data_IF_820982124249
#
_entry.id   IF_820982124249
#
_cell.length_a   1.000
_cell.length_b   1.000
_cell.length_c   1.000
_cell.angle_alpha   90.00
_cell.angle_beta   90.00
_cell.angle_gamma   90.00
#
_symmetry.space_group_name_H-M   'P 1'
#
loop_
_entity.id
_entity.type
_entity.pdbx_description
1 polymer ?
#
# COMPACT_ATOMS: atom_id res chain seq x y z
N UNK A 1 -24.42 -2.63 -9.15
CA UNK A 1 -24.69 -1.52 -7.85
C UNK A 1 -23.46 -0.12 -8.81
N UNK A 2 -23.24 0.65 -8.20
CA UNK A 2 -22.89 1.66 -8.88
C UNK A 2 -21.64 2.15 -8.09
N UNK A 3 -20.09 2.38 -8.45
CA UNK A 3 -19.11 2.74 -7.59
C UNK A 3 -19.37 4.79 -6.90
N UNK A 4 -19.15 4.98 -5.89
CA UNK A 4 -19.05 6.06 -5.38
C UNK A 4 -17.96 6.79 -5.13
N UNK A 5 -16.95 7.81 -5.44
CA UNK A 5 -15.81 8.37 -4.97
C UNK A 5 -16.26 9.29 -4.39
N UNK A 6 -14.98 9.46 -3.49
CA UNK A 6 -13.27 8.26 -3.50
C UNK A 6 -13.91 7.07 -2.82
N UNK A 7 -13.75 6.08 -3.67
CA UNK A 7 -13.58 4.59 -3.08
C UNK A 7 -12.85 4.07 -1.46
N UNK A 8 -11.44 4.77 -1.46
CA UNK A 8 -11.04 5.25 -0.70
C UNK A 8 -10.62 6.60 0.22
N UNK A 9 -11.94 6.92 1.34
CA UNK A 9 -11.52 8.34 1.54
C UNK A 9 -10.36 8.23 3.02
N UNK A 10 -9.70 9.80 3.12
CA UNK A 10 -8.66 9.71 4.02
C UNK A 10 -7.45 9.61 3.10
N UNK A 11 -6.63 9.70 4.01
CA UNK A 11 -4.87 9.53 3.54
C UNK A 11 -4.99 7.99 2.62
N UNK A 12 -5.13 7.99 1.54
CA UNK A 12 -4.73 6.42 0.40
C UNK A 12 -4.34 7.19 -0.88
N UNK A 13 -3.07 7.97 -0.73
CA UNK A 13 -2.66 7.88 -1.84
C UNK A 13 -2.22 7.16 -2.92
N UNK A 14 -1.42 7.27 -4.34
CA UNK A 14 -0.73 6.82 -5.33
C UNK A 14 -1.84 4.78 -5.36
N UNK A 15 -2.52 4.86 -5.01
CA UNK A 15 -3.43 3.53 -5.67
C UNK A 15 -2.81 2.86 -6.50
N UNK A 16 -2.51 1.66 -6.78
CA UNK A 16 -2.28 0.73 -7.52
C UNK A 16 -3.08 -0.46 -7.09
N UNK A 17 -4.04 -1.35 -8.42
CA UNK A 17 -4.60 -2.18 -8.32
C UNK A 17 -4.12 -3.33 -9.20
N UNK A 18 -4.39 -4.42 -8.79
CA UNK A 18 -4.56 -5.59 -9.30
C UNK A 18 -5.40 -7.14 -9.59
N UNK A 19 -6.00 -7.90 -10.73
CA UNK A 19 -6.90 -8.55 -10.06
C UNK A 19 -6.05 -9.70 -10.18
N UNK A 20 -7.16 -10.91 -9.24
CA UNK A 20 -6.43 -12.50 -9.08
C UNK A 20 -7.73 -12.97 -8.94
N UNK A 21 -8.52 -13.98 -10.23
CA UNK A 21 -9.22 -14.45 -9.79
C UNK A 21 -10.69 -13.49 -10.00
N UNK A 22 -11.73 -13.20 -9.26
CA UNK A 22 -12.62 -12.89 -8.73
C UNK A 22 -12.77 -11.28 -8.02
N UNK A 23 -11.33 -11.35 -7.25
CA UNK A 23 -10.94 -10.08 -6.30
C UNK A 23 -10.01 -9.47 -6.99
N UNK A 24 -10.17 -8.35 -6.81
CA UNK A 24 -9.21 -6.87 -6.54
C UNK A 24 -8.25 -6.63 -5.42
N UNK A 25 -7.28 -6.23 -5.49
CA UNK A 25 -6.57 -5.72 -4.50
C UNK A 25 -5.97 -4.25 -4.79
N UNK A 26 -5.82 -3.62 -3.97
CA UNK A 26 -5.44 -2.16 -3.88
C UNK A 26 -4.44 -2.21 -3.09
N UNK A 27 -2.96 -1.50 -3.06
CA UNK A 27 -2.02 -1.03 -2.00
C UNK A 27 -1.70 0.76 -2.41
N UNK A 28 -1.79 1.11 -1.50
CA UNK A 28 -1.49 2.58 -1.35
C UNK A 28 -0.54 3.35 -0.83
N UNK A 29 0.29 4.17 -1.35
CA UNK A 29 1.41 4.47 -0.36
C UNK A 29 0.95 5.15 1.55
N UNK A 30 1.95 4.77 2.52
CA UNK A 30 1.88 4.89 3.82
C UNK A 30 2.81 6.33 4.11
N UNK A 31 3.79 6.73 3.47
CA UNK A 31 5.36 7.26 4.05
C UNK A 31 5.91 6.97 4.91
N UNK A 32 6.14 7.22 6.32
CA UNK A 32 6.69 7.43 7.33
C UNK A 32 5.65 6.75 8.40
N UNK A 33 4.12 6.04 8.11
CA UNK A 33 3.29 5.23 8.72
C UNK A 33 3.66 3.92 8.60
N UNK A 34 3.55 3.32 10.10
CA UNK A 34 3.61 1.70 10.19
C UNK A 34 2.15 1.42 10.91
N UNK A 35 1.26 0.49 10.51
CA UNK A 35 1.63 -0.86 9.22
C UNK A 35 1.99 -0.09 7.94
N UNK A 36 2.87 -0.06 6.82
CA UNK A 36 3.17 0.31 5.96
C UNK A 36 2.58 0.13 4.58
N UNK A 37 2.08 0.57 3.45
CA UNK A 37 1.46 -0.07 2.20
C UNK A 37 0.33 -0.39 2.92
N UNK A 38 -0.99 0.13 3.51
CA UNK A 38 -2.52 -1.28 3.35
C UNK A 38 -2.59 -1.40 2.28
N UNK A 39 -3.62 -2.68 2.59
CA UNK A 39 -4.07 -3.60 1.22
C UNK A 39 -5.12 -3.71 1.49
N UNK A 40 -5.80 -2.84 0.52
CA UNK A 40 -7.37 -3.41 0.52
C UNK A 40 -7.85 -4.54 -0.49
N UNK A 41 -9.06 -5.27 -0.31
CA UNK A 41 -9.67 -6.32 -1.32
C UNK A 41 -11.20 -5.11 -1.72
N UNK A 42 -11.44 -5.76 -2.94
CA UNK A 42 -12.55 -6.12 -3.25
C UNK A 42 -13.45 -7.13 -4.12
N UNK A 43 -14.78 -6.86 -4.18
CA UNK A 43 -14.89 -8.19 -5.78
C UNK A 43 -16.15 -7.56 -6.55
N UNK A 44 -16.39 -5.81 -6.35
CA UNK A 44 -17.11 -5.51 -6.89
C UNK A 44 -16.42 -3.66 -7.25
N UNK A 45 -15.39 -3.70 -7.20
CA UNK A 45 -14.45 -2.17 -7.45
C UNK A 45 -15.60 -0.91 -6.29
N UNK A 46 -16.39 -1.37 -5.60
CA UNK A 46 -17.30 0.05 -5.51
C UNK A 46 -17.26 -0.20 -3.87
N UNK A 47 -16.65 -1.52 -3.10
CA UNK A 47 -16.49 -1.61 -1.58
C UNK A 47 -15.23 -2.04 -1.52
N UNK A 48 -14.39 -1.66 -0.53
CA UNK A 48 -12.85 -2.21 -0.22
C UNK A 48 -12.56 -1.98 1.28
N UNK A 49 -12.54 -3.32 1.45
CA UNK A 49 -12.16 -3.92 2.86
C UNK A 49 -10.77 -3.84 3.15
N UNK A 50 -10.05 -3.29 4.08
CA UNK A 50 -8.89 -3.43 4.68
C UNK A 50 -8.47 -4.54 4.91
N UNK A 51 -7.51 -5.52 4.29
CA UNK A 51 -7.09 -6.87 4.84
C UNK A 51 -5.74 -7.18 5.17
N UNK A 52 -5.21 -5.93 5.55
CA UNK A 52 -3.46 -5.83 5.54
C UNK A 52 -2.99 -4.99 5.54
N UNK A 53 -1.77 -5.21 5.65
CA UNK A 53 -0.48 -3.87 5.41
C UNK A 53 0.70 -5.08 4.83
N UNK A 54 1.53 -4.20 3.90
CA UNK A 54 2.66 -5.04 3.20
C UNK A 54 3.99 -5.14 4.23
N UNK A 55 4.16 -4.29 5.24
CA UNK A 55 5.18 -3.92 6.16
C UNK A 55 4.22 -3.75 7.74
N UNK A 56 4.68 -4.88 8.51
CA UNK A 56 3.77 -5.01 9.33
C UNK A 56 4.58 -4.65 11.00
N UNK A 57 5.49 -4.14 10.98
CA UNK A 57 6.50 -3.89 12.38
C UNK A 57 7.95 -4.13 12.30
N UNK A 58 8.76 -3.84 13.16
CA UNK A 58 9.73 -3.55 13.54
C UNK A 58 10.77 -5.31 13.22
N UNK A 59 11.66 -4.74 12.37
CA UNK A 59 12.08 -5.88 11.83
C UNK A 59 12.69 -5.63 10.25
N UNK A 60 11.27 -5.43 9.49
CA UNK A 60 11.27 -5.14 7.75
C UNK A 60 12.02 -4.21 7.88
N UNK A 61 12.07 -2.95 8.25
CA UNK A 61 12.31 -1.48 8.17
C UNK A 61 12.16 -0.64 8.96
N UNK A 62 13.64 0.17 9.02
CA UNK A 62 13.59 1.01 9.71
C UNK A 62 13.17 2.67 9.56
N UNK A 63 11.71 2.97 9.70
CA UNK A 63 11.22 4.08 9.54
C UNK A 63 11.13 5.25 10.78
N UNK A 64 11.87 5.03 11.77
CA UNK A 64 12.06 5.81 12.56
C UNK A 64 13.12 7.71 12.69
N UNK A 65 13.76 7.46 11.49
CA UNK A 65 14.81 7.78 11.09
C UNK A 65 14.18 9.04 9.66
N UNK A 66 13.06 8.44 9.20
CA UNK A 66 12.53 9.25 8.34
C UNK A 66 12.02 10.60 8.44
N UNK A 67 12.09 11.25 7.76
CA UNK A 67 11.35 12.83 8.00
C UNK A 67 9.99 12.92 7.43
N UNK A 68 9.31 13.79 8.20
CA UNK A 68 7.86 13.55 7.73
C UNK A 68 7.32 13.47 6.47
N UNK A 69 6.30 12.83 5.72
CA UNK A 69 6.11 12.69 4.44
C UNK A 69 7.13 11.91 3.38
N UNK A 70 8.65 11.30 4.15
CA UNK A 70 9.51 10.93 3.44
C UNK A 70 8.70 9.20 3.75
N UNK A 71 9.73 8.36 3.43
CA UNK A 71 9.39 6.92 3.80
C UNK A 71 8.94 5.92 2.69
N UNK A 72 7.47 5.20 2.79
CA UNK A 72 7.18 3.83 1.60
C UNK A 72 6.17 5.13 1.12
N UNK A 73 6.64 5.70 -0.24
CA UNK A 73 6.11 5.89 -1.85
C UNK A 73 5.28 5.39 -2.17
N UNK A 74 4.14 6.31 -3.49
CA UNK A 74 3.85 5.07 -4.46
C UNK A 74 4.53 3.41 -4.65
N UNK A 75 3.32 2.96 -4.44
CA UNK A 75 3.65 1.40 -4.43
C UNK A 75 3.44 0.66 -5.81
N UNK A 76 3.55 -0.42 -6.34
CA UNK A 76 3.12 -0.68 -7.70
C UNK A 76 2.79 -2.35 -6.97
N UNK A 77 1.65 -2.48 -6.83
CA UNK A 77 1.03 -4.60 -6.76
C UNK A 77 0.85 -5.14 -8.48
N UNK A 78 1.43 -6.23 -8.31
CA UNK A 78 1.14 -7.25 -9.77
C UNK A 78 1.10 -8.74 -8.56
N UNK A 79 0.01 -9.36 -8.98
CA UNK A 79 -0.20 -10.50 -9.04
C UNK A 79 0.76 -11.61 -10.28
N UNK A 80 1.36 -12.31 -10.17
CA UNK A 80 2.36 -13.07 -11.23
C UNK A 80 2.45 -14.49 -10.55
N UNK A 81 2.23 -15.74 -11.04
CA UNK A 81 2.63 -17.52 -10.72
C UNK A 81 2.14 -18.02 -9.14
N UNK A 82 1.03 -16.86 -8.30
CA UNK A 82 0.54 -17.45 -7.60
C UNK A 82 1.06 -16.65 -5.82
N UNK A 83 1.87 -15.31 -6.63
CA UNK A 83 2.28 -14.46 -5.12
C UNK A 83 2.28 -13.01 -6.13
N UNK A 84 2.24 -12.03 -5.09
CA UNK A 84 1.90 -10.75 -4.92
C UNK A 84 3.46 -9.89 -4.81
N UNK A 85 3.40 -9.27 -5.91
CA UNK A 85 4.58 -8.58 -5.91
C UNK A 85 4.56 -7.29 -5.25
N UNK A 86 5.05 -6.59 -4.29
CA UNK A 86 5.04 -4.71 -3.90
C UNK A 86 5.95 -4.54 -4.45
N UNK A 87 6.17 -3.41 -4.89
CA UNK A 87 7.61 -2.56 -5.28
C UNK A 87 6.74 -1.04 -5.07
N UNK A 88 7.91 -0.23 -4.22
CA UNK A 88 7.93 0.88 -3.44
C UNK A 88 8.99 1.38 -3.66
N UNK A 89 9.05 2.83 -3.48
CA UNK A 89 10.54 3.67 -2.71
C UNK A 89 10.58 4.27 -1.41
N UNK A 90 11.67 3.33 -0.54
CA UNK A 90 11.68 3.93 0.37
C UNK A 90 12.72 5.52 0.30
N UNK A 91 11.81 6.58 0.44
CA UNK A 91 12.43 8.06 0.54
C UNK A 91 13.08 8.39 1.79
N UNK A 92 13.89 9.30 1.38
CA UNK A 92 15.14 10.03 3.09
C UNK A 92 15.58 8.57 3.69
N UNK A 93 15.83 7.43 3.48
CA UNK A 93 16.59 6.61 3.75
C UNK A 93 18.25 6.94 4.27
N UNK A 94 18.33 8.08 4.99
CA UNK A 94 19.62 7.92 4.92
C UNK A 94 20.49 7.52 6.54
N UNK A 95 21.08 6.79 6.24
CA UNK A 95 22.31 6.46 7.10
C UNK A 95 22.89 7.38 7.34
N UNK A 96 23.72 7.86 8.61
CA UNK A 96 24.09 8.84 9.04
C UNK A 96 25.61 8.90 8.34
N UNK A 97 25.90 10.28 7.69
CA UNK A 97 27.30 10.82 7.74
C UNK A 97 28.14 10.88 8.72
#
# INVERSE_FOLDING_TARGET
>A
MRVANPVLAGCHPDPSVCRVGDDFYLVTSSFEYLPGLPVFRSTDLAHWEQVGAVVTGEGDLDLGRVASSGGLFAATIRHHAGLFWVVCTLVDDHAPG
#
